data_IF_937894037909
#
_entry.id   IF_937894037909
#
_cell.length_a   1.000
_cell.length_b   1.000
_cell.length_c   1.000
_cell.angle_alpha   90.00
_cell.angle_beta   90.00
_cell.angle_gamma   90.00
#
_symmetry.space_group_name_H-M   'P 1'
#
loop_
_entity.id
_entity.type
_entity.pdbx_description
1 polymer ?
#
# COMPACT_ATOMS: atom_id res chain seq x y z
N UNK A 1 -11.79 1.17 -14.18
CA UNK A 1 -12.64 1.75 -13.53
C UNK A 1 -12.34 2.46 -11.95
N UNK A 2 -13.03 3.60 -12.18
CA UNK A 2 -12.83 4.34 -10.71
C UNK A 2 -13.26 3.33 -9.31
N UNK A 3 -12.39 2.99 -8.43
CA UNK A 3 -12.50 2.15 -8.01
C UNK A 3 -12.82 2.42 -6.43
N UNK A 4 -13.53 3.78 -5.81
CA UNK A 4 -13.88 4.48 -4.33
C UNK A 4 -13.72 6.00 -4.38
N UNK A 5 -14.69 6.05 -5.12
CA UNK A 5 -14.75 7.72 -5.10
C UNK A 5 -15.33 8.41 -3.49
N UNK A 6 -14.70 8.76 -2.76
CA UNK A 6 -15.63 9.86 -1.45
C UNK A 6 -15.57 10.62 -1.98
N UNK A 7 -16.18 11.37 -2.74
CA UNK A 7 -15.84 13.09 -2.88
C UNK A 7 -17.06 13.29 -1.70
N UNK A 8 -16.07 14.10 -0.84
CA UNK A 8 -16.80 14.89 0.06
C UNK A 8 -17.07 16.53 -0.73
N UNK A 9 -17.77 17.16 -0.16
CA UNK A 9 -19.11 18.16 -0.96
C UNK A 9 -17.76 19.58 -1.39
N UNK A 10 -17.88 19.63 -2.32
CA UNK A 10 -17.16 21.18 -3.06
C UNK A 10 -17.11 22.13 -1.95
N UNK A 11 -16.23 22.72 -1.72
CA UNK A 11 -16.14 23.88 -1.36
C UNK A 11 -16.18 24.42 0.20
N UNK A 12 -15.48 23.07 1.08
CA UNK A 12 -15.20 23.23 2.15
C UNK A 12 -13.83 23.80 2.56
N UNK A 13 -14.09 25.49 3.38
CA UNK A 13 -13.01 26.05 3.68
C UNK A 13 -12.12 25.13 4.91
N UNK A 14 -10.88 25.19 4.85
CA UNK A 14 -9.86 24.77 5.63
C UNK A 14 -10.54 25.46 7.19
N UNK A 15 -10.82 24.75 7.65
CA UNK A 15 -11.01 25.41 9.34
C UNK A 15 -9.54 25.61 10.01
N UNK A 16 -9.75 26.79 10.71
CA UNK A 16 -9.10 27.71 11.83
C UNK A 16 -7.68 26.62 12.49
N UNK A 17 -6.66 26.73 11.95
CA UNK A 17 -5.62 26.35 12.71
C UNK A 17 -5.22 25.12 11.72
N UNK A 18 -6.14 24.56 10.89
CA UNK A 18 -5.94 23.49 10.02
C UNK A 18 -5.20 23.60 8.49
N UNK A 19 -4.02 22.84 8.48
CA UNK A 19 -3.16 23.09 6.82
C UNK A 19 -3.71 21.92 5.78
N UNK A 20 -4.13 22.20 4.65
CA UNK A 20 -4.81 21.41 3.75
C UNK A 20 -3.40 20.61 3.13
N UNK A 21 -2.90 19.29 3.00
CA UNK A 21 -2.39 18.92 1.81
C UNK A 21 -2.88 17.88 1.07
N UNK A 22 -2.12 17.63 0.16
CA UNK A 22 -2.27 16.48 -1.12
C UNK A 22 -1.42 16.36 -0.71
N UNK A 23 -1.75 14.72 -0.78
CA UNK A 23 -0.31 13.33 -0.83
C UNK A 23 -0.72 12.46 -2.07
N UNK A 24 0.16 12.81 -3.17
CA UNK A 24 -0.07 11.35 -3.81
C UNK A 24 1.17 10.26 -4.06
N UNK A 25 0.82 8.95 -4.03
CA UNK A 25 1.56 7.82 -3.94
C UNK A 25 1.55 6.77 -5.12
N UNK A 26 2.56 6.91 -5.92
CA UNK A 26 2.84 6.16 -7.23
C UNK A 26 3.15 4.98 -7.14
N UNK A 27 2.59 3.52 -7.33
CA UNK A 27 3.12 2.48 -6.70
C UNK A 27 2.81 1.67 -7.84
N UNK A 28 3.84 0.47 -7.54
CA UNK A 28 3.94 -0.45 -8.89
C UNK A 28 2.13 -1.18 -9.28
N UNK A 29 1.06 -1.32 -8.60
CA UNK A 29 0.00 -1.90 -8.73
C UNK A 29 -0.82 -0.74 -8.74
N UNK A 30 -0.99 0.34 -7.80
CA UNK A 30 -2.27 1.10 -7.76
C UNK A 30 -1.03 2.97 -7.88
N UNK A 31 -1.66 3.83 -8.20
CA UNK A 31 -1.56 5.31 -8.64
C UNK A 31 -2.69 5.57 -7.35
N UNK A 32 -2.54 6.28 -6.05
CA UNK A 32 -3.40 6.97 -4.89
C UNK A 32 -3.31 8.83 -4.55
N UNK A 33 -4.23 9.09 -4.30
CA UNK A 33 -4.21 10.81 -3.82
C UNK A 33 -4.67 10.50 -2.61
N UNK A 34 -4.30 11.22 -1.86
CA UNK A 34 -5.15 11.56 -0.55
C UNK A 34 -4.67 12.96 -0.37
N UNK A 35 -6.42 13.93 0.22
CA UNK A 35 -6.34 15.49 0.23
C UNK A 35 -6.93 15.26 1.83
N UNK A 36 -6.07 15.63 2.80
CA UNK A 36 -6.35 15.65 4.08
C UNK A 36 -5.94 17.26 4.84
N UNK A 37 -7.26 17.78 5.90
CA UNK A 37 -6.83 18.72 6.70
C UNK A 37 -6.04 18.24 7.74
N UNK A 38 -4.83 18.59 8.13
CA UNK A 38 -4.28 18.25 9.33
C UNK A 38 -3.72 19.43 10.32
N UNK A 39 -4.41 19.44 11.81
CA UNK A 39 -3.65 19.59 12.90
C UNK A 39 -2.92 18.84 13.48
N UNK A 40 -2.02 19.44 13.92
CA UNK A 40 -1.14 18.53 14.59
C UNK A 40 -0.82 16.87 14.18
N UNK A 41 -1.15 16.31 14.99
CA UNK A 41 -1.12 14.51 14.65
C UNK A 41 -2.36 14.00 14.07
N UNK A 42 -3.84 15.10 14.11
CA UNK A 42 -4.93 14.69 13.68
C UNK A 42 -4.80 14.69 12.02
N UNK A 43 -5.75 14.19 11.60
CA UNK A 43 -6.11 13.85 10.18
C UNK A 43 -7.27 14.00 9.79
N UNK A 44 -7.77 14.89 9.25
CA UNK A 44 -8.89 14.59 8.35
C UNK A 44 -9.22 14.40 7.22
N UNK A 45 -9.50 13.51 6.18
CA UNK A 45 -10.25 13.19 5.14
C UNK A 45 -10.70 14.16 4.73
N UNK A 46 -10.34 14.87 3.05
CA UNK A 46 -11.27 15.67 2.19
C UNK A 46 -11.37 14.83 1.13
N UNK A 47 -10.19 14.18 0.33
CA UNK A 47 -10.81 13.13 -1.02
C UNK A 47 -9.67 12.09 -0.62
N UNK A 48 -10.15 10.93 -1.41
CA UNK A 48 -9.30 10.50 -1.26
C UNK A 48 -9.72 9.22 -2.48
N UNK A 49 -8.92 8.90 -3.37
CA UNK A 49 -8.66 7.95 -4.62
C UNK A 49 -7.50 7.33 -5.04
N UNK A 50 -7.89 6.13 -5.11
CA UNK A 50 -7.41 4.96 -5.79
C UNK A 50 -7.43 4.29 -6.91
N UNK A 51 -6.27 4.29 -7.67
CA UNK A 51 -6.55 3.99 -9.40
C UNK A 51 -5.72 2.96 -9.76
N UNK A 52 -5.88 1.47 -9.83
CA UNK A 52 -5.25 0.65 -10.62
C UNK A 52 -4.48 1.35 -11.75
N UNK A 53 -3.24 1.13 -11.73
CA UNK A 53 -2.62 1.41 -12.87
C UNK A 53 -1.52 0.52 -13.59
N UNK A 54 -1.43 -0.56 -13.11
CA UNK A 54 -0.53 -1.74 -13.40
C UNK A 54 1.45 -1.16 -13.96
N UNK A 55 1.42 0.20 -13.38
CA UNK A 55 2.53 0.69 -13.62
C UNK A 55 4.22 -0.09 -13.65
N UNK A 56 3.78 -1.73 -13.07
CA UNK A 56 5.37 -2.39 -12.83
C UNK A 56 4.32 -3.81 -13.61
N UNK A 57 3.56 -3.64 -14.25
CA UNK A 57 3.49 -4.91 -15.41
C UNK A 57 4.55 -5.53 -16.41
N UNK A 58 4.87 -6.34 -16.75
CA UNK A 58 6.05 -6.79 -17.37
C UNK A 58 7.37 -6.14 -16.77
N UNK A 59 7.47 -5.18 -15.71
CA UNK A 59 8.71 -4.60 -15.21
C UNK A 59 10.14 -5.60 -15.14
N UNK A 60 9.44 -6.60 -15.06
CA UNK A 60 10.73 -8.13 -14.11
C UNK A 60 11.16 -8.34 -15.15
N UNK A 61 10.51 -8.31 -16.23
CA UNK A 61 10.93 -9.09 -17.93
C UNK A 61 11.62 -7.94 -18.82
N UNK A 62 11.06 -6.89 -18.72
CA UNK A 62 11.70 -6.04 -19.77
C UNK A 62 12.71 -5.48 -18.84
N UNK A 63 12.87 -4.93 -17.64
CA UNK A 63 13.65 -3.99 -17.08
C UNK A 63 13.15 -2.76 -17.31
N UNK A 64 11.74 -2.29 -17.65
CA UNK A 64 11.90 -1.51 -18.04
C UNK A 64 10.14 -0.88 -17.95
N UNK A 65 9.60 0.43 -17.30
CA UNK A 65 7.95 0.49 -17.73
C UNK A 65 7.78 0.44 -18.99
N UNK A 66 6.57 0.06 -19.05
CA UNK A 66 5.42 -0.01 -20.17
C UNK A 66 4.93 1.46 -20.88
N UNK A 67 4.94 1.83 -21.66
CA UNK A 67 4.23 3.26 -22.52
C UNK A 67 2.72 3.50 -21.83
N UNK A 68 2.03 2.32 -21.84
CA UNK A 68 0.91 2.05 -21.65
C UNK A 68 0.47 2.23 -19.93
N UNK A 69 1.60 1.85 -19.23
CA UNK A 69 1.76 1.74 -17.96
C UNK A 69 2.02 3.08 -17.64
N UNK A 70 3.07 3.71 -18.11
CA UNK A 70 3.14 5.50 -17.46
C UNK A 70 1.83 6.06 -18.62
N UNK A 71 0.88 5.97 -19.76
CA UNK A 71 -0.14 6.99 -19.44
C UNK A 71 -0.84 6.44 -18.88
N UNK A 72 -1.22 5.94 -18.52
CA UNK A 72 -2.05 5.35 -17.37
C UNK A 72 -2.22 5.73 -16.18
N UNK A 73 -0.60 6.23 -15.43
CA UNK A 73 -0.25 6.73 -14.33
C UNK A 73 -0.59 8.53 -14.67
N UNK A 74 0.19 8.69 -15.97
CA UNK A 74 -0.40 10.50 -16.38
C UNK A 74 -1.37 10.69 -16.30
N UNK A 75 -2.12 9.80 -16.90
CA UNK A 75 -3.56 10.36 -16.94
C UNK A 75 -4.97 10.02 -15.36
N UNK A 76 -4.43 9.19 -14.04
CA UNK A 76 -4.35 8.98 -13.23
C UNK A 76 -4.20 10.88 -12.25
N UNK A 77 -2.85 10.87 -12.04
CA UNK A 77 -2.52 12.25 -12.03
C UNK A 77 -3.07 13.38 -12.79
N UNK A 78 -3.23 13.51 -13.86
CA UNK A 78 -4.15 14.24 -14.63
C UNK A 78 -5.49 14.65 -13.92
N UNK A 79 -6.36 13.33 -13.30
CA UNK A 79 -7.68 13.80 -12.98
C UNK A 79 -6.99 14.08 -11.11
N UNK A 80 -6.37 13.65 -10.37
CA UNK A 80 -6.12 14.08 -9.31
C UNK A 80 -5.28 15.66 -9.19
N UNK A 81 -4.93 16.15 -9.93
CA UNK A 81 -4.99 17.69 -10.14
C UNK A 81 -5.78 18.67 -10.36
N UNK A 82 -7.19 18.16 -10.78
CA UNK A 82 -8.42 18.31 -10.78
C UNK A 82 -8.86 18.14 -9.19
N UNK A 83 -9.40 17.58 -8.73
CA UNK A 83 -9.20 17.39 -7.51
C UNK A 83 -8.66 17.97 -6.58
N UNK A 84 -7.09 17.92 -6.55
CA UNK A 84 -6.55 19.19 -5.54
C UNK A 84 -6.91 20.58 -5.85
N UNK A 85 -6.82 20.79 -7.17
CA UNK A 85 -7.63 22.05 -7.51
C UNK A 85 -8.88 22.76 -7.02
N UNK A 86 -9.80 21.44 -7.22
CA UNK A 86 -11.19 22.02 -6.61
C UNK A 86 -10.78 21.55 -5.18
N UNK A 87 -10.12 21.45 -4.14
CA UNK A 87 -10.34 21.18 -2.74
C UNK A 87 -8.99 22.27 -2.28
N UNK A 88 -8.77 23.19 -3.02
CA UNK A 88 -8.06 24.08 -2.36
C UNK A 88 -6.63 23.75 -1.50
N UNK A 89 -6.36 22.79 -1.93
CA UNK A 89 -5.00 21.96 -0.64
C UNK A 89 -3.91 23.41 -1.08
N UNK A 90 -3.08 23.80 0.00
CA UNK A 90 -2.03 24.46 0.09
C UNK A 90 -0.70 24.11 -0.90
N UNK A 91 -0.63 23.03 -0.61
CA UNK A 91 0.72 22.05 -0.96
C UNK A 91 0.39 20.57 -1.32
N UNK A 92 0.93 20.16 -1.93
CA UNK A 92 1.31 18.80 -3.04
C UNK A 92 2.66 18.23 -2.17
N UNK A 93 2.35 16.56 -2.01
CA UNK A 93 3.52 16.09 -1.71
C UNK A 93 3.51 14.89 -2.86
N UNK A 94 4.48 14.43 -3.71
CA UNK A 94 3.93 13.45 -4.76
C UNK A 94 5.86 12.80 -5.00
N UNK A 95 5.38 11.23 -4.56
CA UNK A 95 6.56 10.23 -4.72
C UNK A 95 6.13 9.11 -5.56
N UNK A 96 6.93 8.25 -6.46
CA UNK A 96 7.03 7.34 -6.68
C UNK A 96 8.42 6.31 -5.76
N UNK A 97 7.18 5.05 -6.06
CA UNK A 97 7.88 4.04 -5.51
C UNK A 97 8.74 2.51 -5.74
N UNK A 98 8.76 1.42 -5.43
CA UNK A 98 9.53 0.40 -5.97
C UNK A 98 9.78 0.41 -7.69
N UNK A 99 8.31 0.68 -8.56
CA UNK A 99 8.60 -0.09 -9.99
C UNK A 99 9.47 1.41 -10.44
N UNK A 100 8.98 2.50 -9.85
CA UNK A 100 9.53 3.93 -10.43
C UNK A 100 11.19 3.91 -10.27
N UNK A 101 11.44 2.94 -9.24
CA UNK A 101 12.97 2.81 -8.86
C UNK A 101 13.47 2.05 -9.59
N UNK A 102 12.62 0.67 -9.63
CA UNK A 102 13.91 -0.47 -10.45
C UNK A 102 13.76 -0.23 -11.55
N UNK A 103 12.86 1.04 -12.21
CA UNK A 103 13.29 1.37 -14.28
C UNK A 103 14.24 1.63 -14.68
N UNK A 104 14.32 1.34 -15.95
CA UNK A 104 15.72 1.85 -16.78
C UNK A 104 15.34 3.43 -17.08
N UNK A 105 13.83 3.24 -17.77
CA UNK A 105 13.47 4.58 -18.21
C UNK A 105 12.51 5.55 -17.18
N UNK A 106 12.75 5.33 -15.89
CA UNK A 106 12.24 6.00 -14.95
C UNK A 106 12.81 7.85 -14.84
N UNK A 107 13.30 8.20 -15.39
CA UNK A 107 13.47 9.83 -16.50
C UNK A 107 11.95 10.09 -17.36
N UNK A 108 11.81 9.16 -18.57
CA UNK A 108 10.51 8.90 -18.98
C UNK A 108 10.08 9.22 -18.56
N UNK A 109 9.52 8.45 -17.23
CA UNK A 109 8.26 8.41 -16.77
C UNK A 109 7.87 9.36 -16.04
N UNK A 110 9.33 10.34 -15.08
CA UNK A 110 9.24 11.52 -14.31
C UNK A 110 8.81 12.63 -15.48
N UNK A 111 9.57 12.70 -16.27
CA UNK A 111 8.82 13.98 -17.45
C UNK A 111 7.21 13.75 -17.95
N UNK A 112 6.74 12.34 -17.91
CA UNK A 112 5.39 12.22 -18.48
C UNK A 112 4.46 12.83 -17.19
N UNK A 113 4.86 12.31 -15.76
CA UNK A 113 4.19 12.82 -14.87
C UNK A 113 3.92 14.22 -14.39
N UNK A 114 5.27 14.52 -14.57
CA UNK A 114 5.34 16.44 -14.80
C UNK A 114 4.74 17.09 -16.10
N UNK A 115 4.36 16.07 -16.61
CA UNK A 115 4.00 16.62 -17.54
C UNK A 115 2.28 16.66 -17.80
N UNK A 116 2.38 15.87 -16.47
CA UNK A 116 -0.02 15.48 -15.88
C UNK A 116 0.32 16.62 -14.79
N UNK A 117 0.62 17.55 -14.30
CA UNK A 117 1.01 18.55 -13.71
C UNK A 117 1.23 18.67 -12.46
N UNK A 118 2.48 17.55 -11.81
CA UNK A 118 3.10 16.79 -10.66
C UNK A 118 4.01 16.39 -10.87
N UNK A 119 5.17 16.84 -10.03
CA UNK A 119 6.49 16.30 -9.72
C UNK A 119 6.99 15.62 -8.96
N UNK A 120 6.65 14.31 -8.88
CA UNK A 120 7.04 13.15 -7.73
C UNK A 120 8.75 12.70 -7.73
N UNK A 121 8.69 12.62 -6.53
CA UNK A 121 10.28 11.99 -6.43
C UNK A 121 9.99 10.65 -5.85
N UNK A 122 11.39 9.95 -6.40
CA UNK A 122 11.34 8.69 -6.33
C UNK A 122 12.45 8.84 -5.18
N UNK A 123 11.41 7.86 -4.43
CA UNK A 123 12.10 7.75 -2.96
C UNK A 123 12.49 6.23 -2.49
N UNK A 124 13.83 6.32 -1.69
CA UNK A 124 14.50 5.02 -1.48
C UNK A 124 13.02 3.97 -0.11
N UNK A 125 13.43 2.78 -0.33
CA UNK A 125 13.02 2.10 -0.05
C UNK A 125 12.82 2.12 1.77
N UNK A 126 13.54 2.91 2.16
CA UNK A 126 13.74 3.20 3.83
C UNK A 126 13.32 4.61 4.10
N UNK A 127 12.73 5.41 3.30
CA UNK A 127 12.07 6.26 3.31
C UNK A 127 10.23 5.75 3.34
N UNK A 128 10.28 5.22 2.31
CA UNK A 128 8.96 4.72 2.10
C UNK A 128 8.71 3.82 3.48
N UNK A 129 9.65 2.90 3.74
CA UNK A 129 9.04 2.08 5.12
C UNK A 129 8.99 2.76 6.40
N UNK A 130 9.70 4.29 6.29
CA UNK A 130 9.41 5.03 7.28
C UNK A 130 8.44 6.18 7.49
N UNK A 131 7.75 6.40 6.20
CA UNK A 131 6.68 6.95 5.99
C UNK A 131 5.31 6.24 6.51
N UNK A 132 5.52 4.88 5.70
CA UNK A 132 4.18 3.68 5.67
C UNK A 132 3.99 3.61 7.49
N UNK A 133 5.54 3.43 8.15
CA UNK A 133 5.31 3.15 9.67
C UNK A 133 4.32 4.38 10.24
N UNK A 134 4.74 5.68 10.07
CA UNK A 134 4.52 7.09 10.54
C UNK A 134 2.64 7.01 10.39
N UNK A 135 2.33 6.62 9.21
CA UNK A 135 1.26 6.63 8.61
C UNK A 135 0.47 5.72 9.14
N UNK A 136 0.44 4.23 9.27
CA UNK A 136 0.07 3.73 10.04
C UNK A 136 -0.22 3.07 11.32
N UNK A 137 0.36 4.38 12.05
CA UNK A 137 0.36 4.02 13.32
C UNK A 137 -0.27 5.44 13.64
N UNK A 138 -0.52 6.20 12.71
CA UNK A 138 -1.53 7.87 13.67
C UNK A 138 -2.48 7.71 14.20
N UNK A 139 -2.91 7.30 15.49
CA UNK A 139 -3.95 7.13 16.28
C UNK A 139 -3.55 5.79 16.39
N UNK A 140 -2.42 5.70 16.79
CA UNK A 140 -2.24 3.74 17.49
C UNK A 140 -0.78 4.31 18.53
N UNK A 141 -0.71 3.88 19.75
CA UNK A 141 0.04 3.80 20.51
C UNK A 141 0.05 2.40 20.96
N UNK A 142 1.81 1.80 20.95
CA UNK A 142 2.46 0.53 21.44
C UNK A 142 3.74 0.26 21.13
N UNK A 143 4.04 -1.19 21.66
CA UNK A 143 5.35 -1.27 21.70
C UNK A 143 5.35 -2.58 20.89
N UNK A 144 6.56 -3.28 19.72
CA UNK A 144 6.69 -4.20 19.07
C UNK A 144 5.75 -3.98 18.06
N UNK A 145 5.37 -2.76 17.55
CA UNK A 145 4.48 -3.07 16.08
C UNK A 145 4.81 -3.22 15.02
N UNK A 146 4.72 -4.13 14.26
CA UNK A 146 5.40 -4.45 12.78
C UNK A 146 4.39 -3.93 11.74
N UNK A 147 4.71 -3.60 11.06
CA UNK A 147 4.01 -2.91 10.16
C UNK A 147 4.36 -4.23 8.79
N UNK A 148 3.82 -4.36 7.67
CA UNK A 148 3.74 -4.97 6.57
C UNK A 148 2.88 -4.47 5.40
N UNK A 149 3.43 -3.26 4.71
CA UNK A 149 2.87 -2.52 3.36
C UNK A 149 3.16 -3.21 2.28
N UNK A 150 2.26 -4.40 1.85
CA UNK A 150 2.28 -5.25 0.93
C UNK A 150 2.14 -4.69 -0.47
N UNK A 151 3.23 -3.81 -0.95
CA UNK A 151 2.98 -3.74 -2.50
C UNK A 151 2.47 -4.49 -3.60
N UNK A 152 2.96 -3.82 -5.08
CA UNK A 152 3.24 -4.51 -6.02
C UNK A 152 4.37 -5.12 -6.30
N UNK A 153 5.55 -3.70 -5.76
CA UNK A 153 6.71 -4.58 -6.59
C UNK A 153 7.96 -4.83 -5.32
N UNK A 154 7.21 -4.14 -3.89
CA UNK A 154 8.15 -4.57 -2.84
C UNK A 154 7.21 -4.82 -1.96
N UNK A 155 7.81 -5.10 -0.60
CA UNK A 155 7.28 -5.16 0.44
C UNK A 155 7.98 -4.52 1.61
N UNK A 156 7.27 -3.75 2.29
CA UNK A 156 8.23 -2.74 3.31
C UNK A 156 7.54 -3.29 4.81
N UNK A 157 8.45 -4.03 5.67
CA UNK A 157 8.72 -4.24 7.07
C UNK A 157 9.21 -3.86 8.14
N UNK A 158 8.72 -2.87 8.97
CA UNK A 158 8.77 -2.01 9.96
C UNK A 158 8.54 -2.33 11.24
N UNK A 159 9.53 -2.82 12.24
CA UNK A 159 9.10 -2.81 13.24
C UNK A 159 9.45 -1.43 14.17
N UNK A 160 8.72 -1.13 15.11
CA UNK A 160 8.81 0.29 15.94
C UNK A 160 7.84 0.37 17.04
N UNK A 161 8.29 1.05 17.76
CA UNK A 161 6.71 1.85 18.80
C UNK A 161 6.72 3.01 18.56
N UNK A 162 5.17 3.45 19.50
CA UNK A 162 4.72 4.75 19.65
C UNK A 162 4.61 4.78 20.88
N UNK A 163 5.54 5.83 21.38
CA UNK A 163 4.91 6.28 22.78
C UNK A 163 3.81 7.61 22.45
N UNK A 164 3.07 8.23 23.69
CA UNK A 164 2.52 9.56 23.85
C UNK A 164 3.10 9.73 25.40
N UNK A 165 3.55 10.81 25.60
CA UNK A 165 3.73 11.35 26.56
C UNK A 165 3.29 12.72 26.60
N UNK A 166 2.45 13.33 27.39
CA UNK A 166 2.26 14.74 27.92
C UNK A 166 1.72 15.61 26.65
N UNK A 167 1.06 14.46 25.26
CA UNK A 167 0.40 15.13 24.03
C UNK A 167 1.67 15.23 23.13
N UNK A 168 2.74 14.50 23.77
CA UNK A 168 3.93 14.69 22.30
C UNK A 168 4.05 13.09 21.88
N UNK A 169 3.87 12.73 20.45
CA UNK A 169 3.91 11.94 20.04
C UNK A 169 5.20 10.92 19.75
N UNK A 170 5.95 10.32 19.75
CA UNK A 170 7.07 9.48 20.17
C UNK A 170 6.92 8.39 19.01
N UNK A 171 7.46 8.38 18.08
CA UNK A 171 7.74 7.06 17.14
C UNK A 171 9.17 6.89 16.83
N UNK A 172 9.09 5.19 16.93
CA UNK A 172 10.68 4.99 17.03
C UNK A 172 10.78 3.76 16.21
N UNK A 173 11.48 3.93 14.88
CA UNK A 173 11.76 2.82 14.20
C UNK A 173 12.94 1.85 14.98
N UNK A 174 12.73 0.67 15.09
CA UNK A 174 13.78 -0.41 15.64
C UNK A 174 13.86 -0.81 14.08
N UNK A 175 13.69 -1.52 13.40
CA UNK A 175 13.97 -2.40 11.94
C UNK A 175 12.95 -1.99 11.18
N UNK A 176 13.82 -1.51 10.30
CA UNK A 176 13.39 -1.20 8.71
C UNK A 176 13.89 -1.54 7.52
N UNK A 177 12.92 -2.52 6.64
CA UNK A 177 13.73 -2.82 5.64
C UNK A 177 12.39 -2.97 4.29
N UNK A 178 12.75 -2.19 2.91
CA UNK A 178 12.12 -2.40 1.96
C UNK A 178 12.46 -3.75 1.32
N UNK A 179 11.77 -4.60 1.03
CA UNK A 179 11.80 -6.66 0.46
C UNK A 179 11.75 -6.34 -0.81
N UNK A 180 12.25 -6.42 -2.24
CA UNK A 180 12.11 -6.51 -2.95
C UNK A 180 10.77 -7.93 -3.66
N UNK A 181 9.73 -8.00 -2.48
CA UNK A 181 8.75 -9.05 -2.70
C UNK A 181 7.41 -8.46 -2.82
N UNK A 182 6.48 -8.09 -3.92
CA UNK A 182 5.71 -7.80 -4.10
C UNK A 182 4.53 -8.94 -4.71
N UNK A 183 3.06 -8.37 -4.61
CA UNK A 183 2.53 -9.00 -5.22
C UNK A 183 2.68 -9.22 -6.54
N UNK A 184 2.33 -7.96 -7.47
CA UNK A 184 2.69 -8.10 -9.32
C UNK A 184 4.42 -9.01 -9.22
N UNK A 185 4.97 -8.94 -8.82
CA UNK A 185 6.44 -9.52 -8.28
C UNK A 185 6.27 -11.08 -8.55
N UNK A 186 5.85 -11.15 -7.57
CA UNK A 186 5.27 -12.72 -6.95
C UNK A 186 4.61 -13.62 -8.52
N UNK A 187 3.25 -12.80 -8.81
CA UNK A 187 2.80 -13.28 -9.83
C UNK A 187 3.43 -13.29 -10.94
N UNK A 188 4.50 -12.80 -11.25
CA UNK A 188 5.17 -12.38 -12.84
C UNK A 188 6.33 -13.52 -12.88
N UNK A 189 6.56 -13.54 -11.61
CA UNK A 189 7.71 -14.66 -11.45
C UNK A 189 7.16 -16.16 -10.94
N UNK A 190 6.60 -16.38 -10.43
CA UNK A 190 5.77 -17.78 -10.00
C UNK A 190 4.71 -18.24 -10.71
N UNK A 191 3.79 -17.93 -11.00
CA UNK A 191 2.14 -18.00 -10.95
C UNK A 191 1.77 -17.65 -12.08
N UNK A 192 2.32 -18.60 -12.63
CA UNK A 192 2.39 -18.51 -14.28
C UNK A 192 0.76 -18.87 -14.66
N UNK A 193 0.35 -20.02 -14.61
CA UNK A 193 -1.10 -20.69 -14.43
C UNK A 193 -2.10 -20.00 -14.59
N UNK A 194 -3.42 -20.41 -14.35
CA UNK A 194 -4.38 -19.90 -14.21
C UNK A 194 -6.02 -20.42 -14.21
N UNK A 195 -6.08 -21.39 -12.94
CA UNK A 195 -5.56 -20.84 -11.60
C UNK A 195 -4.24 -21.68 -11.84
N UNK A 196 -3.30 -20.94 -10.26
CA UNK A 196 -2.09 -20.81 -10.34
C UNK A 196 -2.18 -22.80 -9.67
N UNK A 197 -1.07 -23.46 -10.10
CA UNK A 197 -0.72 -24.70 -9.65
C UNK A 197 -0.10 -24.71 -8.13
N UNK A 198 -0.13 -26.00 -7.67
CA UNK A 198 0.20 -25.84 -6.01
C UNK A 198 1.64 -26.10 -6.15
N UNK A 199 2.23 -26.50 -7.05
CA UNK A 199 3.58 -26.60 -6.98
C UNK A 199 4.32 -24.90 -7.39
N UNK A 200 3.62 -24.40 -8.53
CA UNK A 200 4.12 -22.66 -8.64
C UNK A 200 3.56 -21.66 -7.39
N UNK A 201 2.87 -22.33 -6.29
CA UNK A 201 2.38 -21.48 -4.91
C UNK A 201 3.60 -21.78 -3.71
N UNK A 202 3.87 -23.27 -4.18
CA UNK A 202 4.68 -24.38 -3.15
C UNK A 202 6.24 -23.22 -3.56
N UNK A 203 6.64 -22.99 -4.48
CA UNK A 203 7.68 -22.06 -4.90
C UNK A 203 7.71 -20.92 -4.77
N UNK A 204 6.49 -20.16 -5.21
CA UNK A 204 6.34 -18.99 -4.46
C UNK A 204 6.74 -18.69 -3.04
N UNK A 205 6.19 -19.90 -2.08
CA UNK A 205 6.25 -19.52 -0.74
C UNK A 205 7.20 -19.52 0.12
N UNK A 206 7.92 -20.76 -0.63
CA UNK A 206 9.68 -21.15 -0.44
C UNK A 206 10.55 -19.41 -0.69
N UNK A 207 10.37 -19.26 -1.60
CA UNK A 207 11.07 -17.82 -2.45
C UNK A 207 10.47 -16.42 -1.29
N UNK A 208 9.36 -16.56 -1.26
CA UNK A 208 9.60 -14.86 -0.37
C UNK A 208 9.47 -15.55 0.92
N UNK A 209 9.25 -16.62 1.48
CA UNK A 209 10.60 -16.75 3.36
C UNK A 209 11.22 -16.77 2.71
N UNK A 210 12.51 -17.00 1.67
CA UNK A 210 14.15 -16.88 1.57
C UNK A 210 14.13 -15.66 2.45
N UNK A 211 13.94 -15.03 1.04
CA UNK A 211 13.77 -13.45 0.88
C UNK A 211 13.28 -12.33 2.32
N UNK A 212 12.68 -12.89 2.74
CA UNK A 212 12.06 -12.28 4.16
C UNK A 212 12.54 -12.97 5.56
N UNK A 213 13.18 -14.47 5.72
CA UNK A 213 13.69 -14.36 6.79
C UNK A 213 15.31 -13.86 7.71
N UNK A 214 15.57 -13.04 6.82
CA UNK A 214 16.82 -12.03 7.34
C UNK A 214 16.43 -11.31 8.01
N UNK A 215 15.40 -10.72 7.42
CA UNK A 215 14.58 -9.49 8.17
C UNK A 215 14.61 -10.22 9.94
N UNK A 216 13.83 -10.93 9.62
CA UNK A 216 12.99 -11.49 11.48
C UNK A 216 13.65 -12.24 11.82
N UNK A 217 15.22 -12.61 11.18
CA UNK A 217 16.49 -13.12 11.80
C UNK A 217 17.29 -12.14 12.41
N UNK A 218 17.37 -10.59 12.09
CA UNK A 218 17.75 -9.57 12.73
C UNK A 218 17.18 -9.20 13.88
N UNK A 219 15.83 -9.09 14.19
CA UNK A 219 15.30 -8.67 15.04
C UNK A 219 15.44 -8.96 16.87
N UNK A 220 15.72 -7.86 17.48
CA UNK A 220 16.29 -8.15 18.85
C UNK A 220 15.17 -8.48 19.78
N UNK A 221 13.80 -8.48 19.46
CA UNK A 221 12.85 -8.78 19.55
C UNK A 221 11.98 -8.73 18.98
N UNK A 222 10.88 -9.62 19.60
CA UNK A 222 9.62 -10.57 18.67
C UNK A 222 8.62 -9.56 18.61
N UNK A 223 8.01 -9.42 17.13
CA UNK A 223 6.70 -8.08 17.32
C UNK A 223 5.67 -9.32 18.20
N UNK A 224 4.94 -8.09 18.50
CA UNK A 224 3.61 -8.14 19.06
C UNK A 224 2.26 -8.15 18.39
N UNK A 225 2.26 -7.25 17.63
CA UNK A 225 1.17 -7.12 16.75
C UNK A 225 1.91 -6.77 15.11
N UNK A 226 0.91 -7.08 14.16
CA UNK A 226 0.83 -7.10 12.59
C UNK A 226 -0.19 -6.12 12.50
N UNK A 227 0.13 -5.22 11.44
CA UNK A 227 -0.63 -4.24 10.83
C UNK A 227 0.06 -4.31 9.47
N UNK A 228 -1.70 -4.58 8.92
CA UNK A 228 -1.33 -5.27 7.52
C UNK A 228 -1.70 -3.88 6.36
N UNK A 229 -1.10 -2.88 5.59
CA UNK A 229 -1.21 -2.05 4.97
C UNK A 229 -1.42 -2.20 3.24
N UNK A 230 -1.80 -1.48 2.59
CA UNK A 230 -2.19 -1.43 1.35
C UNK A 230 -2.98 -2.75 0.86
N UNK A 231 -3.52 -2.56 -0.35
CA UNK A 231 -4.61 -3.21 -1.26
C UNK A 231 -4.32 -5.11 -0.77
N UNK A 232 -3.37 -5.99 -0.42
CA UNK A 232 -3.91 -7.02 -0.26
C UNK A 232 -4.74 -7.22 1.45
N UNK A 233 -4.45 -6.37 2.16
CA UNK A 233 -5.31 -6.87 3.45
C UNK A 233 -5.87 -6.35 3.29
N UNK A 234 -6.48 -4.81 3.08
CA UNK A 234 -8.40 -4.27 2.74
C UNK A 234 -8.76 -5.72 1.47
N UNK A 235 -8.32 -5.89 0.78
CA UNK A 235 -9.64 -6.77 0.13
C UNK A 235 -9.41 -8.05 0.41
N UNK A 236 -8.81 -8.61 1.32
CA UNK A 236 -8.56 -10.11 1.89
C UNK A 236 -9.70 -9.45 2.82
N UNK A 237 -9.87 -8.30 3.77
CA UNK A 237 -10.52 -8.58 4.88
C UNK A 237 -12.14 -7.62 4.25
N UNK A 238 -12.37 -7.31 2.94
CA UNK A 238 -13.57 -6.94 2.09
C UNK A 238 -14.08 -8.05 1.81
N UNK A 239 -13.12 -9.23 1.26
CA UNK A 239 -13.91 -10.59 0.66
C UNK A 239 -14.69 -11.11 1.97
N UNK A 240 -13.65 -11.59 3.04
CA UNK A 240 -14.12 -12.07 4.84
C UNK A 240 -15.50 -11.59 4.69
N UNK A 241 -15.63 -10.03 5.05
CA UNK A 241 -16.82 -9.70 5.38
C UNK A 241 -17.88 -9.50 4.38
N UNK A 242 -17.55 -10.03 3.09
CA UNK A 242 -18.63 -10.03 2.08
C UNK A 242 -19.49 -8.56 1.86
N UNK A 243 -18.29 -7.81 1.72
CA UNK A 243 -18.73 -6.44 1.60
C UNK A 243 -19.14 -6.09 -0.30
N UNK A 244 -20.28 -6.07 -0.46
CA UNK A 244 -20.94 -5.50 -1.71
C UNK A 244 -20.68 -4.38 -2.11
N UNK A 245 -20.41 -3.28 -1.31
CA UNK A 245 -19.85 -1.74 -1.39
C UNK A 245 -18.49 -1.81 -0.35
N UNK A 246 -17.21 -1.23 -0.98
CA UNK A 246 -16.43 -1.17 -0.46
C UNK A 246 -16.89 -0.16 0.80
N UNK A 247 -16.56 -0.69 2.33
CA UNK A 247 -16.38 0.12 3.30
C UNK A 247 -15.50 0.69 4.31
N UNK A 248 -14.43 1.52 4.33
CA UNK A 248 -13.45 1.92 4.48
C UNK A 248 -13.57 2.17 6.03
N UNK A 249 -14.45 2.17 7.23
CA UNK A 249 -14.95 2.18 8.26
C UNK A 249 -14.90 0.60 8.69
N UNK A 250 -15.30 -0.70 7.87
CA UNK A 250 -15.70 -1.17 8.54
C UNK A 250 -13.89 -2.50 8.29
N UNK A 251 -13.39 -1.85 7.17
CA UNK A 251 -11.90 -2.68 6.50
C UNK A 251 -11.08 -2.16 8.24
N UNK A 252 -10.91 -1.14 7.97
CA UNK A 252 -9.97 -0.18 9.26
C UNK A 252 -10.09 -0.85 10.84
N UNK A 253 -8.84 -1.45 10.94
CA UNK A 253 -9.08 -1.97 12.11
C UNK A 253 -9.58 -3.54 12.10
N UNK A 254 -10.06 -3.96 11.32
CA UNK A 254 -10.49 -5.04 11.11
C UNK A 254 -9.35 -5.86 11.12
N UNK A 255 -9.66 -7.38 11.63
CA UNK A 255 -8.73 -8.40 11.65
C UNK A 255 -8.97 -9.73 11.03
N UNK A 256 -7.74 -10.21 10.73
CA UNK A 256 -7.54 -11.42 10.08
C UNK A 256 -6.83 -12.22 10.94
N UNK A 257 -7.29 -13.18 10.82
CA UNK A 257 -6.61 -14.34 11.53
C UNK A 257 -5.80 -15.63 10.99
N UNK A 258 -4.39 -15.74 11.19
CA UNK A 258 -3.86 -16.85 10.08
C UNK A 258 -4.36 -17.73 9.77
N UNK A 259 -5.38 -17.79 9.87
CA UNK A 259 -5.97 -19.46 9.42
C UNK A 259 -6.90 -18.79 8.50
N UNK A 260 -7.93 -17.68 9.07
CA UNK A 260 -8.45 -17.45 7.62
C UNK A 260 -7.63 -16.66 6.46
N UNK A 261 -6.24 -16.43 6.38
CA UNK A 261 -5.66 -15.83 5.42
C UNK A 261 -5.51 -17.21 5.50
N UNK A 262 -4.93 -18.32 5.32
CA UNK A 262 -4.42 -19.74 4.70
C UNK A 262 -5.87 -19.47 4.29
N UNK A 263 -7.43 -19.84 4.55
CA UNK A 263 -8.28 -20.39 3.73
C UNK A 263 -9.16 -19.69 2.71
N UNK A 264 -8.75 -17.73 2.60
CA UNK A 264 -8.97 -17.23 1.66
C UNK A 264 -7.83 -17.41 0.94
N UNK A 265 -6.62 -17.81 0.78
CA UNK A 265 -5.74 -17.91 -0.40
C UNK A 265 -5.59 -19.29 -0.85
N UNK A 266 -6.12 -20.64 0.12
CA UNK A 266 -6.82 -21.34 -0.64
C UNK A 266 -8.07 -21.64 -1.59
N UNK A 267 -9.11 -20.74 -0.96
CA UNK A 267 -10.47 -20.45 -1.93
C UNK A 267 -10.06 -19.72 -3.46
N UNK A 268 -9.23 -18.82 -3.14
CA UNK A 268 -9.38 -17.68 -4.30
C UNK A 268 -7.94 -18.25 -5.10
N UNK A 269 -6.97 -19.07 -4.93
CA UNK A 269 -6.03 -20.11 -5.81
C UNK A 269 -6.70 -20.76 -6.31
N UNK A 270 -7.87 -21.79 -6.21
CA UNK A 270 -9.15 -22.72 -6.67
C UNK A 270 -9.75 -22.39 -7.94
N UNK A 271 -9.80 -20.64 -7.85
CA UNK A 271 -9.97 -19.56 -9.05
C UNK A 271 -9.89 -19.41 -10.07
N UNK A 272 -9.85 -19.57 -11.54
CA UNK A 272 -9.69 -18.24 -12.16
C UNK A 272 -9.28 -17.03 -12.18
N UNK A 273 -8.57 -16.32 -12.82
CA UNK A 273 -8.77 -14.77 -12.53
C UNK A 273 -9.98 -14.35 -12.76
N UNK A 274 -10.75 -14.45 -13.58
CA UNK A 274 -12.16 -14.00 -13.95
C UNK A 274 -13.37 -14.35 -13.00
N UNK A 275 -13.35 -15.46 -12.54
CA UNK A 275 -14.05 -16.28 -11.29
C UNK A 275 -13.66 -15.34 -9.60
N UNK A 276 -12.42 -14.87 -9.53
CA UNK A 276 -12.09 -14.34 -8.57
C UNK A 276 -12.51 -12.72 -8.56
N UNK A 277 -12.55 -12.04 -10.24
CA UNK A 277 -13.36 -11.10 -10.33
C UNK A 277 -15.02 -10.53 -9.80
N UNK A 278 -15.78 -12.08 -10.00
CA UNK A 278 -16.57 -12.17 -9.37
C UNK A 278 -17.03 -12.16 -7.69
N UNK A 279 -15.87 -12.44 -7.00
CA UNK A 279 -15.98 -12.79 -5.84
C UNK A 279 -16.47 -11.73 -4.38
N UNK A 280 -17.74 -11.84 -3.88
CA UNK A 280 -18.00 -10.29 -3.09
C UNK A 280 -16.72 -10.03 -2.71
N UNK A 281 -16.70 -8.39 -2.59
CA UNK A 281 -15.42 -7.24 -1.57
C UNK A 281 -14.76 -7.75 -2.66
N UNK A 282 -14.36 -8.59 -3.29
CA UNK A 282 -13.50 -8.20 -4.73
C UNK A 282 -13.07 -6.82 -5.06
N UNK A 283 -12.10 -6.64 -5.25
CA UNK A 283 -11.76 -5.37 -6.37
C UNK A 283 -11.35 -6.08 -7.65
N UNK A 284 -12.29 -5.98 -8.60
CA UNK A 284 -11.93 -6.88 -9.96
C UNK A 284 -10.21 -6.53 -9.98
N UNK A 285 -10.06 -5.14 -10.25
CA UNK A 285 -8.74 -5.07 -10.97
C UNK A 285 -7.47 -5.40 -10.07
N UNK A 286 -7.85 -6.15 -8.88
CA UNK A 286 -6.69 -6.59 -8.16
C UNK A 286 -7.18 -8.36 -8.10
N UNK A 287 -7.79 -9.42 -8.51
CA UNK A 287 -8.18 -10.48 -8.93
C UNK A 287 -6.59 -11.31 -9.47
N UNK A 288 -6.19 -10.52 -9.95
CA UNK A 288 -4.28 -11.09 -10.65
C UNK A 288 -3.64 -11.12 -9.65
N UNK A 289 -3.24 -9.86 -8.49
CA UNK A 289 -2.49 -9.85 -7.73
C UNK A 289 -3.12 -10.84 -6.34
N UNK A 290 -4.30 -10.83 -5.97
CA UNK A 290 -4.42 -11.02 -5.00
C UNK A 290 -3.88 -12.40 -4.10
N UNK A 291 -3.84 -13.34 -5.14
CA UNK A 291 -2.93 -14.71 -4.65
C UNK A 291 -1.65 -14.99 -4.29
N UNK A 292 -0.91 -13.61 -4.78
CA UNK A 292 0.17 -14.02 -4.69
C UNK A 292 0.30 -12.82 -3.60
N UNK A 293 -0.30 -11.80 -3.12
CA UNK A 293 -0.56 -11.13 -2.00
C UNK A 293 -1.04 -11.82 -0.62
N UNK A 294 -2.04 -12.27 -0.41
CA UNK A 294 -2.18 -13.41 0.25
C UNK A 294 -1.36 -14.26 0.93
N UNK A 295 -0.59 -14.99 -0.29
CA UNK A 295 0.66 -15.98 0.19
C UNK A 295 1.56 -15.06 0.73
N UNK A 296 2.05 -14.00 0.22
CA UNK A 296 3.11 -13.21 1.03
C UNK A 296 2.72 -12.72 2.45
N UNK A 297 1.30 -12.07 2.71
CA UNK A 297 0.76 -12.02 4.04
C UNK A 297 1.01 -13.31 5.07
N UNK A 298 0.48 -14.41 4.90
CA UNK A 298 0.26 -15.53 4.87
C UNK A 298 2.17 -15.67 5.94
N UNK A 299 2.47 -15.91 4.82
CA UNK A 299 4.25 -16.37 4.89
C UNK A 299 4.74 -15.13 6.25
N UNK A 300 4.56 -13.75 6.09
CA UNK A 300 4.89 -12.98 7.08
C UNK A 300 4.13 -13.21 8.35
N UNK A 301 2.93 -13.54 8.49
CA UNK A 301 2.16 -13.99 9.61
C UNK A 301 3.01 -15.25 10.44
N UNK A 302 3.41 -16.12 9.62
CA UNK A 302 4.09 -16.97 10.22
C UNK A 302 5.29 -17.05 10.30
N UNK A 303 6.44 -16.25 9.46
CA UNK A 303 7.81 -15.70 10.36
C UNK A 303 7.50 -14.48 11.41
N UNK A 304 6.43 -13.87 11.40
CA UNK A 304 6.54 -12.83 12.81
C UNK A 304 6.07 -13.54 14.07
N UNK A 305 5.46 -15.17 14.10
CA UNK A 305 5.12 -15.70 15.11
C UNK A 305 4.02 -15.49 15.19
N UNK A 306 2.93 -14.60 14.91
CA UNK A 306 1.73 -14.25 15.44
C UNK A 306 0.55 -15.31 15.19
N UNK A 307 -0.50 -14.66 15.58
CA UNK A 307 -1.89 -15.56 15.35
C UNK A 307 -2.64 -14.81 14.37
N UNK A 308 -2.58 -13.89 13.80
CA UNK A 308 -2.81 -13.00 12.65
C UNK A 308 -2.22 -11.52 12.71
N UNK A 309 -3.36 -10.78 11.69
CA UNK A 309 -3.30 -8.99 11.16
C UNK A 309 -3.92 -8.15 11.75
N UNK A 310 -4.02 -7.44 12.29
CA UNK A 310 -4.82 -5.78 11.80
C UNK A 310 -5.14 -5.36 10.09
N UNK A 311 -5.91 -4.75 10.18
CA UNK A 311 -6.01 -4.05 8.61
C UNK A 311 -6.34 -2.65 9.28
N UNK A 312 -4.96 -2.15 8.45
CA UNK A 312 -5.04 -0.23 8.12
C UNK A 312 -4.98 0.00 6.87
N UNK A 313 -6.17 1.36 7.15
CA UNK A 313 -6.23 1.82 5.92
C UNK A 313 -5.26 3.11 6.16
N UNK A 314 -4.80 3.50 7.21
CA UNK A 314 -3.56 4.33 7.59
C UNK A 314 -2.74 3.80 6.92
N UNK A 315 -1.75 4.79 5.85
CA UNK A 315 -0.77 4.04 4.90
C UNK A 315 0.38 5.38 4.68
N UNK A 316 1.20 4.92 3.64
CA UNK A 316 1.64 6.35 3.10
C UNK A 316 1.46 7.25 2.99
N UNK A 317 0.43 7.43 2.68
CA UNK A 317 -0.15 8.92 1.99
C UNK A 317 -0.70 9.43 3.92
N UNK A 318 -0.89 8.92 4.54
CA UNK A 318 -0.75 9.33 6.26
C UNK A 318 0.31 9.83 5.97
N UNK A 319 1.35 9.14 6.50
CA UNK A 319 3.11 10.00 6.44
C UNK A 319 3.16 10.44 5.49
N UNK A 320 2.73 11.05 4.86
CA UNK A 320 3.28 11.87 3.49
C UNK A 320 2.35 13.51 3.67
N UNK A 321 1.47 13.09 4.01
CA UNK A 321 0.57 13.76 4.54
C UNK A 321 1.06 14.80 5.89
N UNK A 322 1.29 14.09 6.83
CA UNK A 322 1.63 14.25 8.20
C UNK A 322 3.56 14.93 8.13
N UNK A 323 4.35 14.24 6.74
CA UNK A 323 5.66 14.69 6.78
C UNK A 323 5.73 16.06 6.08
N UNK A 324 4.81 16.15 5.24
CA UNK A 324 4.44 17.48 3.93
C UNK A 324 5.74 17.48 3.17
N UNK A 325 6.24 18.38 1.97
CA UNK A 325 7.26 18.45 1.63
C UNK A 325 8.76 18.21 2.07
N UNK A 326 8.94 18.99 2.84
CA UNK A 326 9.71 19.15 3.49
C UNK A 326 10.37 17.60 4.21
N UNK A 327 9.46 16.79 4.82
CA UNK A 327 9.60 15.27 5.66
C UNK A 327 10.30 14.35 4.51
N UNK A 328 10.65 14.63 3.29
CA UNK A 328 11.16 13.48 2.52
C UNK A 328 12.43 13.07 2.59
N UNK A 329 13.29 13.74 3.44
CA UNK A 329 14.75 13.58 3.20
C UNK A 329 15.11 13.07 4.36
#
# INVERSE_FOLDING_TARGET
MDTGTRAAGTGQSVAPGYRRVAAIDIGTVTTRLLVADIDGSQIREVVRRTIVTHLGEGLHASGALSVAGIARVAAAVAGFVTDIGSSGAGSVVAVATSAARDAANGREFLDAVEAAGVRPRIIPGSVEARLSFTGATSGITGEGILIADLGGGSTELVLGSVRETDGVREVRVQAARSIDVGSRRVLDMFLVSDPPLTEELDRAAAWVAEQMKPFFAQLDQRPRELLTLAGTGTTLSAVKQHLEVYDPARVHGSCLSGAEVSDLLAELAAMDVESRRGVVGMDPARADVIVAGALILETIIALAGLDGTTVSEHDILYGLVLAGPDGLD
#
